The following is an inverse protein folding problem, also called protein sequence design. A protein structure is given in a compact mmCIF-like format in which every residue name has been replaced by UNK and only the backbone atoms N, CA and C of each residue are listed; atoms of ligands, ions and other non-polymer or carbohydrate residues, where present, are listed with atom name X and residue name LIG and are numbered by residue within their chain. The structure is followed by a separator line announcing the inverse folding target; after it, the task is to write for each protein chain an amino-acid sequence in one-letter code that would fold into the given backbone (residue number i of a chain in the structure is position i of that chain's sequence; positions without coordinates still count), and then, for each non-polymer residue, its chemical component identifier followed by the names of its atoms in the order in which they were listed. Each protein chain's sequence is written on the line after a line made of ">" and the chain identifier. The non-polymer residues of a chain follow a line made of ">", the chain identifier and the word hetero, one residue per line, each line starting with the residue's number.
data_IF_443295905244
#
_entry.id   IF_443295905244
#
_cell.length_a   1.000
_cell.length_b   1.000
_cell.length_c   1.000
_cell.angle_alpha   90.00
_cell.angle_beta   90.00
_cell.angle_gamma   90.00
#
_symmetry.space_group_name_H-M   'P 1'
#
loop_
_entity.id
_entity.type
_entity.pdbx_description
1 polymer ?
#
# COMPACT_ATOMS: atom_id res chain seq x y z
N UNK A 1 7.66 5.08 -20.01
CA UNK A 1 6.75 4.71 -19.24
C UNK A 1 6.44 3.00 -18.76
N UNK A 2 6.91 2.62 -17.77
CA UNK A 2 6.62 1.13 -18.05
C UNK A 2 6.23 0.79 -16.46
N UNK A 3 4.65 0.23 -16.63
CA UNK A 3 3.83 -0.58 -15.60
C UNK A 3 3.82 -1.50 -15.35
N UNK A 4 4.89 -2.59 -14.18
CA UNK A 4 5.53 -3.95 -14.05
C UNK A 4 4.39 -3.97 -12.35
N UNK A 5 4.29 -5.22 -12.47
CA UNK A 5 4.29 -6.58 -11.05
C UNK A 5 5.77 -6.43 -10.65
N UNK A 6 5.03 -6.90 -9.27
CA UNK A 6 6.48 -7.33 -8.55
C UNK A 6 6.58 -8.90 -8.98
N UNK A 7 7.90 -9.44 -8.67
CA UNK A 7 8.38 -10.69 -9.12
C UNK A 7 8.04 -11.36 -7.96
N UNK A 8 7.61 -12.06 -7.11
CA UNK A 8 7.33 -12.90 -6.00
C UNK A 8 9.07 -14.00 -5.94
N UNK A 9 9.46 -14.56 -7.07
CA UNK A 9 10.73 -15.47 -7.42
C UNK A 9 11.66 -14.84 -6.83
N UNK A 10 11.71 -13.70 -6.82
CA UNK A 10 12.70 -12.20 -6.53
C UNK A 10 12.49 -11.37 -5.14
N UNK A 11 11.93 -11.90 -4.61
CA UNK A 11 11.27 -11.06 -3.13
C UNK A 11 11.77 -10.03 -2.59
N UNK A 12 13.19 -10.74 -2.50
CA UNK A 12 14.19 -9.92 -1.44
C UNK A 12 15.12 -8.84 -2.27
N UNK A 13 15.32 -8.87 -3.79
CA UNK A 13 15.44 -7.74 -4.72
C UNK A 13 14.41 -6.72 -4.95
N UNK A 14 13.12 -7.21 -5.12
CA UNK A 14 11.77 -6.25 -4.99
C UNK A 14 11.30 -5.53 -3.72
N UNK A 15 11.62 -6.07 -2.56
CA UNK A 15 11.58 -5.63 -1.38
C UNK A 15 12.66 -4.48 -1.10
N UNK A 16 14.07 -5.13 -1.41
CA UNK A 16 14.96 -3.67 -1.34
C UNK A 16 14.53 -2.38 -2.11
N UNK A 17 14.42 -2.84 -3.83
CA UNK A 17 13.72 -2.44 -4.49
C UNK A 17 12.76 -0.72 -4.29
N UNK A 18 11.80 -1.55 -3.41
CA UNK A 18 10.42 -1.00 -2.82
C UNK A 18 11.16 -0.19 -1.51
N UNK A 19 11.96 -0.46 -0.86
CA UNK A 19 12.44 0.27 0.52
C UNK A 19 13.20 1.44 0.06
N UNK A 20 14.18 1.14 -0.87
CA UNK A 20 14.95 2.07 -1.69
C UNK A 20 14.18 3.70 -2.31
N UNK A 21 13.07 3.35 -2.86
CA UNK A 21 12.22 4.39 -3.34
C UNK A 21 11.08 4.93 -2.14
N UNK A 22 11.02 4.45 -1.03
CA UNK A 22 10.31 4.71 -0.02
C UNK A 22 11.23 5.49 0.99
N UNK A 23 12.08 5.20 0.93
CA UNK A 23 12.81 5.81 1.95
C UNK A 23 13.33 7.18 1.34
N UNK A 24 13.67 6.99 0.12
CA UNK A 24 14.22 8.46 -0.88
C UNK A 24 12.93 9.44 -0.72
N UNK A 25 11.39 9.00 -1.00
CA UNK A 25 10.43 9.70 -1.09
C UNK A 25 9.57 9.97 0.00
N UNK A 26 10.34 9.45 1.19
CA UNK A 26 9.58 10.01 2.85
C UNK A 26 10.48 9.94 3.76
N UNK A 27 11.98 10.29 2.92
CA UNK A 27 12.89 11.14 3.99
C UNK A 27 12.11 12.57 4.85
N UNK A 28 11.43 13.33 3.75
CA UNK A 28 10.72 14.39 4.49
C UNK A 28 9.31 14.20 5.39
N UNK A 29 9.06 13.34 5.13
CA UNK A 29 7.88 13.13 5.90
C UNK A 29 7.89 13.28 7.24
N UNK A 30 7.16 14.03 8.16
CA UNK A 30 6.73 13.86 9.42
C UNK A 30 6.41 12.70 10.11
N UNK A 31 7.27 12.10 11.04
CA UNK A 31 6.75 10.98 11.71
C UNK A 31 7.31 9.94 11.24
N UNK A 32 8.01 9.47 9.85
CA UNK A 32 8.75 8.65 8.89
C UNK A 32 10.07 8.45 9.53
N UNK A 33 9.67 7.01 10.04
CA UNK A 33 11.10 6.21 10.71
C UNK A 33 11.58 5.70 9.34
N UNK A 34 12.56 5.54 8.89
CA UNK A 34 13.12 5.06 7.70
C UNK A 34 12.86 3.11 8.74
N UNK A 35 12.70 2.31 7.32
CA UNK A 35 12.79 1.19 7.82
C UNK A 35 14.40 1.08 7.98
N UNK A 36 14.93 0.04 8.81
CA UNK A 36 15.76 -0.98 8.41
C UNK A 36 16.19 -2.24 7.72
N UNK A 37 17.07 -2.82 7.22
CA UNK A 37 17.54 -3.73 6.66
C UNK A 37 16.56 -4.92 7.14
N UNK A 38 16.74 -5.16 8.68
CA UNK A 38 16.67 -6.14 9.40
C UNK A 38 14.69 -5.90 9.20
N UNK A 39 14.44 -5.50 9.74
CA UNK A 39 12.86 -4.59 9.73
C UNK A 39 11.97 -5.19 8.98
N UNK A 40 12.29 -5.06 7.33
CA UNK A 40 12.34 -5.35 6.22
C UNK A 40 12.68 -6.91 6.27
N UNK A 41 13.23 -7.20 6.30
CA UNK A 41 13.92 -8.97 5.95
C UNK A 41 12.38 -9.57 6.79
N UNK A 42 12.07 -9.40 8.27
CA UNK A 42 11.08 -9.59 8.99
C UNK A 42 10.05 -9.26 8.70
N UNK A 43 9.22 -8.26 8.12
CA UNK A 43 8.22 -7.64 7.89
C UNK A 43 7.60 -8.02 6.29
N UNK A 44 8.88 -7.88 5.67
CA UNK A 44 8.40 -9.09 4.26
C UNK A 44 8.56 -10.44 4.03
N UNK A 45 8.92 -11.26 5.32
CA UNK A 45 8.88 -12.48 5.60
C UNK A 45 7.33 -13.15 6.17
N UNK A 46 6.72 -11.87 7.09
CA UNK A 46 5.57 -12.27 7.83
C UNK A 46 4.45 -11.68 6.50
N UNK A 47 4.77 -10.82 5.53
CA UNK A 47 3.62 -9.91 4.53
C UNK A 47 3.52 -10.96 3.45
N UNK A 48 4.58 -11.51 3.35
CA UNK A 48 4.73 -12.66 1.82
C UNK A 48 3.75 -13.71 2.01
N UNK A 49 3.28 -14.31 2.93
CA UNK A 49 1.35 -15.15 2.46
C UNK A 49 0.41 -13.74 1.89
N UNK A 50 0.60 -13.17 2.26
CA UNK A 50 -0.69 -11.76 2.22
C UNK A 50 -0.74 -10.88 1.22
N UNK A 51 0.67 -10.89 0.71
CA UNK A 51 1.08 -10.19 -0.96
C UNK A 51 0.86 -10.80 -2.19
N UNK A 52 -0.46 -9.88 -2.97
CA UNK A 52 -0.61 -10.14 -3.82
C UNK A 52 0.04 -9.64 -4.95
N UNK A 53 0.58 -10.57 -5.68
CA UNK A 53 1.32 -9.74 -7.06
C UNK A 53 1.19 -8.44 -8.00
N UNK A 54 -0.23 -8.71 -8.38
CA UNK A 54 -1.03 -7.47 -8.90
C UNK A 54 -1.43 -6.69 -8.20
N UNK A 55 -1.62 -6.60 -6.97
CA UNK A 55 -1.53 -5.55 -6.18
C UNK A 55 -0.38 -4.73 -5.94
N UNK A 56 1.05 -4.66 -6.23
CA UNK A 56 2.32 -4.14 -6.12
C UNK A 56 2.69 -4.24 -7.07
N UNK A 57 2.75 -2.61 -7.66
CA UNK A 57 3.37 -2.16 -8.58
C UNK A 57 4.86 -1.10 -8.91
N UNK A 58 4.96 -1.46 -9.76
CA UNK A 58 6.54 -0.31 -9.56
C UNK A 58 6.24 0.00 -11.07
N UNK A 59 6.65 1.36 -11.17
CA UNK A 59 7.06 2.36 -12.25
C UNK A 59 8.50 2.59 -12.86
N UNK A 60 8.88 2.27 -13.57
CA UNK A 60 10.12 2.98 -14.12
C UNK A 60 9.72 3.89 -15.56
N UNK A 61 11.08 4.61 -15.40
CA UNK A 61 11.08 5.93 -16.14
C UNK A 61 12.17 5.07 -16.71
N UNK A 62 12.33 5.18 -18.54
CA UNK A 62 13.73 5.07 -19.01
C UNK A 62 14.24 4.06 -18.18
N UNK A 63 13.91 3.43 -18.02
CA UNK A 63 14.46 2.17 -17.54
C UNK A 63 14.87 2.01 -15.77
N UNK A 64 14.52 3.03 -15.47
CA UNK A 64 14.80 3.31 -13.89
C UNK A 64 13.65 3.03 -12.96
N UNK A 65 13.26 2.36 -12.06
CA UNK A 65 12.02 2.41 -11.15
C UNK A 65 11.96 3.77 -10.52
N UNK A 66 11.33 4.48 -10.52
CA UNK A 66 11.10 5.99 -9.87
C UNK A 66 9.70 5.67 -9.31
N UNK A 67 9.00 4.85 -9.24
CA UNK A 67 7.65 4.75 -8.16
C UNK A 67 7.30 3.55 -7.86
N UNK A 68 6.70 3.00 -6.50
CA UNK A 68 6.01 1.98 -6.28
C UNK A 68 4.41 2.70 -5.93
N UNK A 69 3.68 1.26 -5.56
CA UNK A 69 2.28 1.42 -5.55
C UNK A 69 1.90 -0.15 -4.44
N UNK A 70 1.14 -0.28 -3.19
CA UNK A 70 1.24 -1.53 -2.62
C UNK A 70 -0.55 -1.30 -1.92
N UNK A 71 -0.81 -1.99 -2.32
CA UNK A 71 -2.43 -2.19 -1.82
C UNK A 71 -2.63 -3.61 -1.24
N UNK A 72 -3.45 -3.59 0.25
CA UNK A 72 -3.92 -4.80 0.31
C UNK A 72 -4.76 -5.16 0.53
N UNK A 73 -5.69 -6.30 0.72
CA UNK A 73 -6.66 -6.32 1.12
C UNK A 73 -7.03 -6.31 2.44
N UNK A 74 -8.16 -5.81 2.64
CA UNK A 74 -9.14 -6.13 4.27
C UNK A 74 -9.10 -7.48 5.15
N UNK A 75 -7.63 -7.25 5.32
CA UNK A 75 -8.01 -8.77 6.44
C UNK A 75 -9.24 -8.54 7.68
N UNK A 76 -9.86 -7.22 7.64
CA UNK A 76 -10.48 -7.28 9.09
C UNK A 76 -12.02 -7.86 9.00
N UNK A 77 -12.30 -7.80 7.50
CA UNK A 77 -13.47 -9.09 6.79
C UNK A 77 -13.37 -10.43 7.36
N UNK A 78 -12.12 -10.62 7.23
CA UNK A 78 -11.97 -12.20 7.47
C UNK A 78 -11.99 -12.54 8.91
N UNK A 79 -11.67 -11.43 9.85
CA UNK A 79 -11.33 -11.80 11.39
C UNK A 79 -12.58 -11.29 12.08
N UNK A 80 -13.28 -10.22 11.63
CA UNK A 80 -14.43 -9.24 12.16
C UNK A 80 -15.16 -9.80 13.47
N UNK A 81 -15.84 -11.08 12.98
CA UNK A 81 -16.67 -12.02 13.68
C UNK A 81 -16.56 -12.97 14.53
N UNK A 82 -14.73 -12.98 14.50
CA UNK A 82 -14.45 -14.25 15.22
C UNK A 82 -13.96 -13.60 16.71
N UNK A 83 -14.09 -12.15 16.83
CA UNK A 83 -14.18 -11.24 17.84
C UNK A 83 -12.70 -11.70 19.35
N UNK A 84 -11.79 -12.13 18.61
CA UNK A 84 -10.77 -12.62 18.74
C UNK A 84 -10.40 -14.02 19.25
N UNK A 85 -11.30 -15.00 19.33
CA UNK A 85 -11.50 -16.45 19.57
C UNK A 85 -11.00 -16.68 18.66
N UNK A 86 -10.33 -17.50 18.18
CA UNK A 86 -9.19 -19.08 17.53
C UNK A 86 -9.95 -19.94 17.75
N UNK A 87 -10.51 -20.51 18.36
CA UNK A 87 -10.50 -21.73 19.12
C UNK A 87 -11.43 -21.73 18.97
N UNK A 88 -12.80 -23.48 18.96
CA UNK A 88 -12.32 -24.31 18.66
C UNK A 88 -12.23 -24.29 16.96
N UNK A 89 -13.29 -23.71 16.40
CA UNK A 89 -13.65 -23.19 14.81
C UNK A 89 -13.25 -21.63 14.35
N UNK A 90 -12.55 -21.21 14.84
CA UNK A 90 -12.28 -19.75 14.21
C UNK A 90 -10.95 -20.46 13.45
N UNK A 91 -9.83 -20.82 13.36
CA UNK A 91 -8.77 -21.39 13.13
C UNK A 91 -9.44 -21.64 11.22
N UNK A 92 -10.34 -22.91 11.51
CA UNK A 92 -11.02 -23.55 10.37
C UNK A 92 -11.49 -22.26 9.61
N UNK A 93 -12.36 -21.53 10.16
CA UNK A 93 -13.10 -20.51 9.57
C UNK A 93 -12.06 -19.12 9.04
N UNK A 94 -11.47 -19.06 9.47
CA UNK A 94 -10.07 -18.09 9.15
C UNK A 94 -9.63 -18.68 7.46
N UNK A 95 -8.87 -20.03 7.78
CA UNK A 95 -8.75 -20.58 6.40
C UNK A 95 -9.44 -21.07 5.73
N UNK A 96 -10.68 -21.24 5.79
CA UNK A 96 -11.66 -21.16 4.71
C UNK A 96 -11.15 -19.84 3.71
N UNK A 97 -11.95 -18.82 4.49
CA UNK A 97 -12.43 -17.31 4.25
C UNK A 97 -11.00 -16.95 3.65
N UNK A 98 -9.73 -17.14 3.86
CA UNK A 98 -8.90 -16.85 3.39
C UNK A 98 -9.10 -17.48 1.91
N UNK A 99 -9.34 -19.22 1.86
CA UNK A 99 -9.12 -19.42 0.32
C UNK A 99 -10.25 -19.41 -0.64
N UNK A 100 -11.40 -18.35 0.07
CA UNK A 100 -12.69 -18.39 -0.42
C UNK A 100 -13.76 -17.46 -0.51
N UNK A 101 -13.20 -16.56 0.48
CA UNK A 101 -13.93 -15.26 0.33
C UNK A 101 -12.99 -14.10 -0.43
N UNK A 102 -13.87 -13.38 -0.74
CA UNK A 102 -13.39 -12.10 -1.92
C UNK A 102 -13.11 -11.10 -1.03
N UNK A 103 -12.45 -10.13 -0.21
CA UNK A 103 -12.84 -8.81 0.39
C UNK A 103 -12.96 -7.51 -0.26
N UNK A 104 -14.12 -7.39 -0.18
CA UNK A 104 -14.49 -5.82 -0.62
C UNK A 104 -13.95 -4.55 -0.68
N UNK A 105 -13.35 -4.55 0.63
CA UNK A 105 -12.29 -3.40 1.26
C UNK A 105 -10.43 -3.95 0.67
N UNK A 106 -9.55 -2.87 0.28
CA UNK A 106 -8.49 -3.15 0.33
C UNK A 106 -8.27 -1.62 0.61
N UNK A 107 -6.42 -1.36 1.53
CA UNK A 107 -5.76 0.00 1.49
C UNK A 107 -4.59 -0.22 1.13
N UNK A 108 -4.42 0.59 0.27
CA UNK A 108 -3.04 1.66 -0.35
C UNK A 108 -2.13 2.08 1.05
N UNK A 109 -1.59 1.26 1.94
CA UNK A 109 -0.74 1.34 2.80
C UNK A 109 0.14 2.33 2.98
N UNK A 110 0.88 2.24 1.61
CA UNK A 110 2.10 2.64 0.92
C UNK A 110 2.24 2.87 -0.72
N UNK A 111 2.82 4.56 -0.90
CA UNK A 111 2.88 4.78 -2.01
C UNK A 111 4.09 5.70 -2.09
N UNK A 112 5.02 5.62 -3.16
CA UNK A 112 5.95 6.10 -3.17
C UNK A 112 6.40 6.36 -4.48
N UNK A 113 6.78 8.16 -5.29
CA UNK A 113 7.53 8.02 -6.08
C UNK A 113 9.02 9.04 -5.50
N UNK A 114 10.09 8.37 -6.49
CA UNK A 114 11.47 9.32 -6.49
C UNK A 114 11.53 10.76 -5.88
N UNK A 115 12.20 11.38 -5.76
CA UNK A 115 12.04 12.87 -5.13
C UNK A 115 12.53 13.45 -6.15
N UNK A 116 13.27 13.07 -7.43
CA UNK A 116 13.65 13.74 -8.04
C UNK A 116 12.42 13.84 -9.44
N UNK A 117 11.47 13.28 -9.10
CA UNK A 117 9.67 13.53 -9.70
C UNK A 117 9.27 14.38 -9.12
N UNK A 118 9.45 14.83 -7.75
CA UNK A 118 8.55 15.46 -7.09
C UNK A 118 8.09 16.78 -7.68
N UNK A 119 7.08 17.03 -7.61
CA UNK A 119 6.70 18.89 -8.07
C UNK A 119 6.48 18.71 -9.45
N UNK A 120 6.38 17.15 -10.61
CA UNK A 120 6.27 17.47 -11.57
C UNK A 120 5.22 16.79 -12.19
N UNK A 121 4.74 16.92 -12.97
CA UNK A 121 3.58 16.13 -13.68
C UNK A 121 3.68 14.93 -13.47
N UNK A 122 4.76 14.11 -14.09
CA UNK A 122 5.03 13.07 -14.25
C UNK A 122 4.55 12.27 -13.18
N UNK A 123 5.35 13.21 -11.79
CA UNK A 123 4.40 12.26 -10.71
C UNK A 123 3.17 11.78 -10.23
N UNK A 124 2.16 12.96 -10.82
CA UNK A 124 0.65 12.86 -10.25
C UNK A 124 0.62 11.87 -11.59
N UNK A 125 1.12 11.93 -12.93
CA UNK A 125 0.40 10.69 -13.89
C UNK A 125 0.87 9.51 -13.79
N UNK A 126 2.04 9.17 -12.79
CA UNK A 126 2.50 7.81 -12.76
C UNK A 126 1.20 7.31 -11.15
N UNK A 127 1.09 8.28 -10.29
CA UNK A 127 0.08 8.53 -9.30
C UNK A 127 -0.98 7.57 -9.80
N UNK A 128 -1.50 8.43 -10.50
CA UNK A 128 -3.33 8.35 -11.42
C UNK A 128 -3.05 6.69 -11.75
N UNK A 129 -1.66 6.91 -12.63
CA UNK A 129 -1.90 5.21 -13.55
C UNK A 129 -1.75 4.07 -12.13
N UNK A 130 -1.07 4.01 -11.43
CA UNK A 130 -0.76 3.22 -10.40
C UNK A 130 -2.11 3.00 -10.19
N UNK A 131 -2.71 3.98 -9.23
CA UNK A 131 -4.28 4.28 -9.11
C UNK A 131 -5.20 2.97 -9.25
N UNK A 132 -5.05 3.49 -11.12
CA UNK A 132 -5.89 2.87 -11.88
C UNK A 132 -5.90 1.57 -12.03
N UNK A 133 -4.76 0.94 -12.17
CA UNK A 133 -3.79 -0.61 -12.38
C UNK A 133 -4.40 -0.98 -11.35
N UNK A 134 -4.37 -0.97 -9.88
CA UNK A 134 -4.55 -1.56 -8.56
C UNK A 134 -6.39 -1.65 -8.67
N UNK A 135 -6.72 -0.27 -9.14
CA UNK A 135 -8.03 -0.37 -9.11
C UNK A 135 -8.44 -1.49 -9.95
N UNK A 136 -7.96 -1.65 -11.20
CA UNK A 136 -8.73 -2.60 -12.13
C UNK A 136 -8.37 -4.45 -11.80
N UNK A 137 -7.17 -4.64 -11.24
CA UNK A 137 -6.75 -5.70 -10.57
C UNK A 137 -7.71 -5.88 -9.50
N UNK A 138 -7.56 -5.27 -7.94
CA UNK A 138 -8.53 -5.46 -7.44
C UNK A 138 -10.37 -5.65 -7.31
N UNK A 139 -10.70 -5.23 -8.73
CA UNK A 139 -12.07 -5.06 -8.84
C UNK A 139 -11.74 -6.46 -9.51
N UNK A 140 -11.55 -7.05 -10.78
CA UNK A 140 -11.28 -7.76 -11.83
C UNK A 140 -10.86 -9.07 -11.24
N UNK A 141 -9.62 -8.97 -9.79
CA UNK A 141 -9.32 -10.47 -9.89
C UNK A 141 -9.58 -10.46 -8.19
N UNK A 142 -10.04 -9.51 -7.44
CA UNK A 142 -10.36 -9.76 -5.84
C UNK A 142 -11.53 -9.17 -5.32
N UNK A 143 -12.10 -8.76 -6.20
CA UNK A 143 -14.23 -8.12 -6.05
C UNK A 143 -13.77 -7.06 -5.20
N UNK A 144 -12.55 -6.22 -4.74
CA UNK A 144 -12.71 -5.17 -4.39
C UNK A 144 -13.31 -3.88 -5.11
N UNK A 145 -14.19 -3.57 -4.05
CA UNK A 145 -15.54 -2.26 -4.25
C UNK A 145 -15.20 -1.16 -3.46
N UNK A 146 -14.31 -1.11 -3.06
CA UNK A 146 -13.80 -0.02 -1.99
C UNK A 146 -12.27 -0.19 -1.46
N UNK A 147 -11.62 1.44 -1.72
CA UNK A 147 -9.82 1.04 -1.21
C UNK A 147 -10.09 2.56 -0.23
N UNK A 148 -9.34 2.31 0.61
CA UNK A 148 -8.51 3.32 1.79
C UNK A 148 -7.43 3.82 1.23
N UNK A 149 -6.84 4.83 1.55
CA UNK A 149 -5.99 5.65 0.58
C UNK A 149 -4.67 6.51 2.27
N UNK A 150 -4.71 5.44 2.98
CA UNK A 150 -3.91 5.17 3.96
C UNK A 150 -3.97 6.35 4.93
N UNK A 151 -3.51 7.07 5.82
CA UNK A 151 -3.01 8.23 6.64
C UNK A 151 -2.50 9.32 5.50
N UNK A 152 -2.88 10.26 5.52
CA UNK A 152 -2.49 11.60 4.89
C UNK A 152 -2.31 13.04 5.38
N UNK A 153 -1.13 13.48 5.42
CA UNK A 153 -0.77 14.15 6.47
C UNK A 153 -1.83 15.88 6.16
N UNK A 154 -2.11 16.54 6.85
CA UNK A 154 -2.73 17.45 6.26
C UNK A 154 -1.82 18.86 5.94
N UNK A 155 -0.43 18.72 5.68
CA UNK A 155 0.31 19.08 4.57
C UNK A 155 1.01 18.74 3.61
N UNK A 156 0.61 17.39 3.06
CA UNK A 156 0.89 16.87 2.26
C UNK A 156 0.00 16.50 1.20
N UNK A 157 -0.14 18.31 0.53
CA UNK A 157 -0.85 18.89 -0.73
C UNK A 157 -0.50 18.29 -1.68
N UNK A 158 0.61 17.23 -2.27
CA UNK A 158 0.28 16.75 -3.27
C UNK A 158 -0.85 14.90 -3.51
N UNK A 159 -0.72 14.58 -2.10
CA UNK A 159 -1.20 13.62 -1.92
C UNK A 159 -3.17 13.81 -1.69
N UNK A 160 -2.84 14.84 -0.92
CA UNK A 160 -4.44 15.57 -0.77
C UNK A 160 -5.34 15.80 -2.33
N UNK A 161 -4.41 16.33 -3.10
CA UNK A 161 -4.96 16.69 -4.78
C UNK A 161 -5.23 15.29 -5.40
N UNK A 162 -4.34 14.52 -5.48
CA UNK A 162 -4.59 13.00 -5.85
C UNK A 162 -5.98 12.70 -4.99
N UNK A 163 -5.87 13.05 -3.76
CA UNK A 163 -6.80 12.21 -3.30
C UNK A 163 -8.84 12.85 -3.18
N UNK A 164 -8.64 14.03 -3.69
CA UNK A 164 -9.62 15.02 -4.01
C UNK A 164 -9.66 14.76 -5.86
N UNK A 165 -8.61 14.52 -6.88
CA UNK A 165 -8.89 14.17 -7.80
C UNK A 165 -9.77 12.61 -8.48
N UNK A 166 -9.43 12.08 -7.06
CA UNK A 166 -10.33 10.52 -7.86
C UNK A 166 -11.66 10.75 -6.66
N UNK A 167 -12.22 11.36 -6.16
CA UNK A 167 -13.17 11.84 -5.82
C UNK A 167 -13.37 11.11 -3.92
N UNK A 168 -12.58 11.06 -4.03
CA UNK A 168 -12.21 10.26 -2.27
C UNK A 168 -12.83 11.37 -1.10
N UNK A 169 -13.55 10.71 -0.32
CA UNK A 169 -13.68 10.83 1.30
C UNK A 169 -13.57 10.61 1.93
N UNK A 170 -12.84 11.70 2.87
CA UNK A 170 -12.24 11.46 4.41
C UNK A 170 -13.55 10.96 5.58
N UNK A 171 -12.71 9.60 6.09
CA UNK A 171 -13.16 9.08 6.35
C UNK A 171 -13.24 9.51 8.56
N UNK A 172 -11.94 9.82 8.59
CA UNK A 172 -11.31 10.03 9.99
C UNK A 172 -10.53 11.41 9.85
N UNK A 173 -10.72 12.55 10.51
CA UNK A 173 -9.27 13.07 10.82
C UNK A 173 -9.00 13.22 12.14
N UNK A 174 -7.76 13.23 12.38
CA UNK A 174 -6.56 12.80 13.62
C UNK A 174 -5.85 14.10 14.19
N UNK A 175 -5.96 14.38 15.16
CA UNK A 175 -5.01 15.60 15.46
C UNK A 175 -3.44 15.36 16.52
N UNK A 176 -2.81 15.31 16.23
CA UNK A 176 -1.62 14.87 17.66
C UNK A 176 -1.16 16.09 18.08
N UNK A 177 -1.08 16.10 19.35
CA UNK A 177 -1.15 17.11 20.04
C UNK A 177 0.16 16.95 21.02
N UNK A 178 1.61 17.34 21.23
CA UNK A 178 2.85 17.21 21.97
C UNK A 178 2.60 18.47 23.15
N UNK A 179 2.97 18.23 24.25
CA UNK A 179 3.53 19.08 25.45
C UNK A 179 4.65 18.85 25.83
N UNK A 180 5.07 19.64 26.29
CA UNK A 180 6.81 19.74 26.95
C UNK A 180 6.54 19.04 28.19
N UNK A 181 7.52 18.04 28.61
CA UNK A 181 7.31 17.20 29.63
C UNK A 181 8.05 17.69 30.72
#
# INVERSE_FOLDING_TARGET
>A
IRIRQINKKKFDEEAALILNILNEAWSDNWGFIPLTDAEIAYAGKKLKPIVLEDMILVAEYDGEPVAFMMALPDINEFIMDLKGNLFPFGVVKLLWRLQKMRPKGGRVPLMGVVRKLHASRLASQLAFMMIEYIRRAGNQHYGITRAEVGWILDDNTPMISIADAIESKINRRYRIYEKPL
#
